data_IF_797811665879
#
_entry.id   IF_797811665879
#
_cell.length_a   1.000
_cell.length_b   1.000
_cell.length_c   1.000
_cell.angle_alpha   90.00
_cell.angle_beta   90.00
_cell.angle_gamma   90.00
#
_symmetry.space_group_name_H-M   'P 1'
#
loop_
_entity.id
_entity.type
_entity.pdbx_description
1 polymer ?
#
# COMPACT_ATOMS: atom_id res chain seq x y z
N UNK A 1 10.00 8.67 -36.00
CA UNK A 1 10.45 7.50 -35.72
C UNK A 1 10.26 7.67 -33.95
N UNK A 2 9.31 7.51 -33.10
CA UNK A 2 9.17 7.10 -32.02
C UNK A 2 10.11 5.94 -31.16
N UNK A 3 11.15 6.24 -30.70
CA UNK A 3 11.94 5.43 -30.20
C UNK A 3 11.74 5.27 -28.79
N UNK A 4 10.85 3.57 -28.59
CA UNK A 4 10.44 3.36 -27.12
C UNK A 4 11.95 3.26 -26.18
N UNK A 5 11.74 3.70 -24.88
CA UNK A 5 13.04 3.91 -24.27
C UNK A 5 11.96 2.65 -23.31
N UNK A 6 12.74 1.39 -23.04
CA UNK A 6 12.06 0.50 -21.90
C UNK A 6 13.37 0.95 -20.70
N UNK A 7 12.36 1.58 -19.77
CA UNK A 7 13.68 1.48 -18.49
C UNK A 7 12.90 0.62 -17.44
N UNK A 8 13.72 -0.58 -16.79
CA UNK A 8 13.62 -0.98 -15.54
C UNK A 8 13.69 -0.80 -14.38
N UNK A 9 12.78 -0.02 -13.18
CA UNK A 9 12.87 1.04 -11.97
C UNK A 9 13.14 0.05 -11.12
N UNK A 10 14.06 -0.56 -10.25
CA UNK A 10 13.79 -1.54 -9.19
C UNK A 10 14.05 -0.29 -8.08
N UNK A 11 13.03 -0.39 -6.66
CA UNK A 11 13.23 0.35 -5.80
C UNK A 11 13.66 -0.77 -4.60
N UNK A 12 14.60 -0.68 -3.60
CA UNK A 12 14.92 -1.40 -2.34
C UNK A 12 15.56 -0.74 -1.21
N UNK A 13 15.57 -0.64 -0.07
CA UNK A 13 16.10 0.14 1.15
C UNK A 13 17.39 0.73 0.98
N UNK A 14 18.50 0.18 -0.50
CA UNK A 14 19.60 0.52 -0.63
C UNK A 14 19.72 1.48 -1.58
N UNK A 15 18.40 2.37 -2.28
CA UNK A 15 18.04 2.99 -2.72
C UNK A 15 17.67 2.36 -4.67
N UNK A 16 17.06 3.30 -5.38
CA UNK A 16 16.73 2.47 -6.73
C UNK A 16 17.71 2.98 -7.52
N UNK A 17 17.28 1.76 -8.05
CA UNK A 17 18.36 1.29 -9.45
C UNK A 17 17.07 1.58 -11.14
N UNK A 18 17.76 2.50 -11.54
CA UNK A 18 17.20 2.43 -13.42
C UNK A 18 17.89 1.78 -14.39
N UNK A 19 17.44 1.17 -14.87
CA UNK A 19 18.17 0.15 -16.28
C UNK A 19 17.43 0.62 -17.11
N UNK A 20 18.57 1.64 -18.20
CA UNK A 20 17.73 1.34 -19.84
C UNK A 20 18.51 0.27 -20.46
N UNK A 21 17.60 -0.28 -21.44
CA UNK A 21 18.18 -1.32 -22.19
C UNK A 21 18.54 -0.82 -23.59
N UNK A 22 18.69 0.44 -23.97
CA UNK A 22 19.99 1.07 -25.03
C UNK A 22 21.35 1.17 -24.45
N UNK A 23 22.25 0.76 -25.12
CA UNK A 23 23.99 1.06 -25.03
C UNK A 23 24.38 2.75 -24.47
N UNK A 24 23.75 3.15 -23.70
CA UNK A 24 23.45 4.95 -22.90
C UNK A 24 23.98 4.40 -21.72
N UNK A 25 24.71 5.51 -21.07
CA UNK A 25 25.32 5.57 -19.52
C UNK A 25 24.56 4.91 -18.86
N UNK A 26 24.69 3.68 -17.94
CA UNK A 26 23.93 3.74 -17.23
C UNK A 26 23.65 4.61 -16.11
N UNK A 27 22.71 4.89 -15.60
CA UNK A 27 22.20 5.83 -14.14
C UNK A 27 23.02 5.51 -13.20
N UNK A 28 24.04 5.93 -13.03
CA UNK A 28 25.18 5.32 -12.02
C UNK A 28 24.38 5.68 -10.45
N UNK A 29 24.83 5.28 -9.61
CA UNK A 29 24.09 4.99 -8.52
C UNK A 29 23.67 6.29 -8.35
N UNK A 30 22.68 6.91 -7.82
CA UNK A 30 21.61 7.95 -6.98
C UNK A 30 21.88 7.42 -5.92
N UNK A 31 22.47 6.86 -4.83
CA UNK A 31 22.17 6.23 -3.18
C UNK A 31 21.87 7.82 -2.68
N UNK A 32 20.58 7.98 -2.53
CA UNK A 32 20.29 9.16 -1.82
C UNK A 32 20.66 8.62 -0.85
N UNK A 33 21.57 9.81 -0.16
CA UNK A 33 23.13 10.03 0.73
C UNK A 33 21.75 10.41 1.76
N UNK A 34 21.86 10.12 3.11
CA UNK A 34 21.14 10.04 4.14
C UNK A 34 21.40 11.41 4.79
N UNK A 35 21.98 12.67 3.93
CA UNK A 35 22.06 13.82 4.01
C UNK A 35 21.82 14.80 2.98
N UNK A 36 20.31 15.34 3.39
CA UNK A 36 19.69 16.68 2.81
C UNK A 36 19.75 17.37 3.98
N UNK A 37 20.22 18.20 4.23
CA UNK A 37 20.39 19.51 5.29
C UNK A 37 18.84 20.15 5.15
N UNK A 38 18.37 19.88 3.92
CA UNK A 38 16.98 20.40 3.59
C UNK A 38 15.92 19.59 4.83
N UNK A 39 15.60 18.21 4.40
CA UNK A 39 15.18 17.21 4.75
C UNK A 39 14.78 17.24 6.65
N UNK A 40 15.73 17.18 6.85
CA UNK A 40 16.04 17.34 8.60
C UNK A 40 15.49 18.43 9.60
N UNK A 41 14.93 19.65 8.14
CA UNK A 41 14.40 20.88 8.79
C UNK A 41 13.22 21.10 8.36
N UNK A 42 12.04 19.81 7.92
CA UNK A 42 10.87 19.45 7.71
C UNK A 42 10.33 18.67 9.20
N UNK A 43 9.08 18.96 9.56
CA UNK A 43 8.47 18.59 10.66
C UNK A 43 8.65 17.10 11.15
N UNK A 44 9.40 16.87 12.21
CA UNK A 44 9.72 15.22 12.25
C UNK A 44 8.48 14.10 12.50
N UNK A 45 7.16 14.47 12.48
CA UNK A 45 5.76 14.35 12.45
C UNK A 45 5.20 14.26 10.97
N UNK A 46 6.39 14.35 9.89
CA UNK A 46 6.08 13.91 8.33
C UNK A 46 6.60 12.63 7.89
N UNK A 47 7.19 11.79 8.54
CA UNK A 47 7.77 10.88 8.79
C UNK A 47 7.25 9.83 9.86
N UNK A 48 6.95 8.36 8.77
CA UNK A 48 6.48 6.92 9.11
C UNK A 48 7.74 6.81 10.31
N UNK A 49 7.19 6.95 11.51
CA UNK A 49 8.33 6.60 12.76
C UNK A 49 8.35 4.85 13.23
N UNK A 50 7.15 4.05 12.49
CA UNK A 50 7.61 2.54 12.65
C UNK A 50 6.39 2.03 11.56
N UNK A 51 6.42 0.35 11.61
CA UNK A 51 5.74 -0.10 10.13
C UNK A 51 4.26 -0.04 10.37
N UNK A 52 3.48 0.31 11.50
CA UNK A 52 2.47 0.30 11.98
C UNK A 52 1.89 1.87 11.90
N UNK A 53 2.65 2.83 11.75
CA UNK A 53 2.73 4.30 11.95
C UNK A 53 1.39 4.56 10.47
N UNK A 54 0.48 5.13 10.72
CA UNK A 54 -0.59 5.31 10.04
C UNK A 54 -1.47 6.94 10.39
N UNK A 55 -1.18 7.84 9.37
CA UNK A 55 -1.38 9.03 9.19
C UNK A 55 -3.26 9.19 9.74
N UNK A 56 -3.95 10.03 9.28
CA UNK A 56 -5.32 10.24 9.38
C UNK A 56 -5.88 10.95 8.11
N UNK A 57 -6.56 11.14 7.55
CA UNK A 57 -6.64 11.54 6.53
C UNK A 57 -8.05 12.86 6.95
N UNK A 58 -7.90 13.97 6.55
CA UNK A 58 -9.05 14.67 7.12
C UNK A 58 -9.87 15.17 5.71
N UNK A 59 -10.75 13.84 5.57
CA UNK A 59 -11.59 13.47 4.30
C UNK A 59 -12.92 13.28 4.62
N UNK A 60 -14.45 13.67 4.09
CA UNK A 60 -15.30 12.85 4.68
C UNK A 60 -15.20 11.07 4.47
N UNK A 61 -15.85 10.57 5.06
CA UNK A 61 -16.26 9.20 5.79
C UNK A 61 -16.25 8.42 4.20
N UNK A 62 -15.89 7.67 3.87
CA UNK A 62 -16.25 6.83 2.74
C UNK A 62 -17.15 5.73 2.92
N UNK A 63 -18.22 5.36 2.07
CA UNK A 63 -19.26 5.08 1.68
C UNK A 63 -19.03 3.78 0.52
N UNK A 64 -18.87 2.30 1.43
CA UNK A 64 -18.89 1.35 0.37
C UNK A 64 -20.65 0.61 -0.03
N UNK A 65 -20.61 1.18 -1.65
CA UNK A 65 -21.86 0.97 -1.97
C UNK A 65 -22.21 -0.79 -2.47
N UNK A 66 -22.96 -1.15 -1.74
CA UNK A 66 -22.96 -3.17 -2.21
C UNK A 66 -24.59 -3.20 -3.36
N UNK A 67 -24.46 -3.96 -4.01
CA UNK A 67 -25.10 -4.00 -5.32
C UNK A 67 -26.98 -5.08 -4.60
N UNK A 68 -27.90 -4.51 -5.06
CA UNK A 68 -28.90 -4.77 -4.38
C UNK A 68 -29.05 -6.55 -4.49
N UNK A 69 -29.55 -6.64 -3.31
CA UNK A 69 -30.16 -8.13 -3.26
C UNK A 69 -28.64 -8.77 -2.97
N UNK A 70 -27.67 -8.35 -3.11
CA UNK A 70 -26.38 -9.01 -2.79
C UNK A 70 -25.76 -9.84 -1.67
N UNK A 71 -25.41 -11.04 -1.34
CA UNK A 71 -25.38 -11.99 -0.59
C UNK A 71 -24.15 -11.94 0.03
N UNK A 72 -23.63 -11.76 1.47
CA UNK A 72 -22.66 -11.63 2.03
C UNK A 72 -22.36 -12.99 2.40
N UNK A 73 -21.10 -12.91 2.02
CA UNK A 73 -19.99 -14.44 2.25
C UNK A 73 -19.84 -14.19 3.68
N UNK A 74 -19.56 -15.55 4.48
CA UNK A 74 -18.84 -15.62 5.62
C UNK A 74 -18.36 -16.92 5.24
N UNK A 75 -17.07 -16.55 4.74
CA UNK A 75 -16.16 -17.59 4.39
C UNK A 75 -15.28 -17.93 6.03
N UNK A 76 -14.87 -19.36 5.51
CA UNK A 76 -13.60 -19.73 6.54
C UNK A 76 -12.54 -19.05 6.47
N UNK A 77 -11.45 -19.18 7.77
CA UNK A 77 -10.42 -19.03 8.00
C UNK A 77 -9.79 -20.20 7.70
N UNK A 78 -8.51 -20.32 6.29
CA UNK A 78 -7.71 -20.97 5.33
C UNK A 78 -6.84 -21.64 6.81
N UNK A 79 -6.42 -22.56 6.64
CA UNK A 79 -5.63 -23.14 7.55
C UNK A 79 -4.63 -22.53 6.84
N UNK A 80 -3.85 -21.94 8.18
CA UNK A 80 -2.17 -21.74 7.82
C UNK A 80 -0.98 -22.23 8.94
N UNK A 81 0.16 -21.90 8.62
CA UNK A 81 1.44 -22.59 9.64
C UNK A 81 0.61 -22.17 11.16
N UNK A 82 1.48 -22.64 12.00
CA UNK A 82 1.78 -22.10 13.12
C UNK A 82 2.58 -20.88 13.01
N UNK A 83 3.94 -20.58 12.49
CA UNK A 83 4.74 -19.40 12.29
C UNK A 83 3.82 -18.30 11.91
N UNK A 84 2.90 -18.44 11.01
CA UNK A 84 2.24 -17.79 9.77
C UNK A 84 1.22 -17.05 11.09
N UNK A 85 0.60 -18.09 12.14
CA UNK A 85 -0.49 -17.57 12.60
C UNK A 85 0.25 -16.50 13.66
N UNK A 86 1.42 -17.23 14.55
CA UNK A 86 2.32 -16.65 15.66
C UNK A 86 2.32 -14.63 14.78
N UNK A 87 2.62 -14.58 13.65
CA UNK A 87 2.90 -13.69 12.54
C UNK A 87 1.78 -12.60 12.71
N UNK A 88 0.78 -13.11 12.43
CA UNK A 88 -0.45 -12.61 12.05
C UNK A 88 -1.16 -12.07 13.37
N UNK A 89 -0.77 -12.23 14.75
CA UNK A 89 -1.53 -12.77 15.41
C UNK A 89 -0.89 -10.94 16.82
N UNK A 90 0.76 -10.73 15.93
CA UNK A 90 1.62 -9.65 16.64
C UNK A 90 0.88 -8.85 15.78
N UNK A 91 0.69 -8.91 13.93
CA UNK A 91 0.75 -7.53 13.54
C UNK A 91 -1.07 -7.29 13.53
N UNK A 92 -2.40 -7.98 14.08
CA UNK A 92 -3.33 -7.36 14.20
C UNK A 92 -3.45 -6.96 15.58
N UNK A 93 -2.72 -7.37 16.68
CA UNK A 93 -2.16 -6.70 17.93
C UNK A 93 -2.04 -5.10 17.76
N UNK A 94 -1.02 -4.70 16.71
CA UNK A 94 -0.38 -3.68 16.88
C UNK A 94 -1.46 -2.64 15.89
N UNK A 95 -2.35 -3.52 15.24
CA UNK A 95 -3.07 -2.88 13.87
C UNK A 95 -4.21 -2.09 14.96
N UNK A 96 -4.73 -3.36 16.28
CA UNK A 96 -5.73 -2.87 17.02
C UNK A 96 -5.12 -1.63 17.88
N UNK A 97 -4.07 -1.36 18.22
CA UNK A 97 -3.14 -0.68 18.55
C UNK A 97 -3.29 0.50 18.28
N UNK A 98 -3.41 0.81 17.23
CA UNK A 98 -3.07 1.90 16.45
C UNK A 98 -4.28 2.49 15.79
N UNK A 99 -6.01 1.59 16.62
CA UNK A 99 -7.10 1.72 15.59
C UNK A 99 -7.40 1.27 14.95
N UNK A 100 -6.80 1.00 13.81
CA UNK A 100 -6.76 0.40 12.27
C UNK A 100 -8.25 -0.84 12.12
N UNK A 101 -8.11 -1.83 13.27
CA UNK A 101 -9.07 -2.94 13.48
C UNK A 101 -10.03 -3.04 14.56
N UNK A 102 -10.83 -3.03 14.64
CA UNK A 102 -11.46 -2.95 15.86
C UNK A 102 -12.07 -4.60 15.86
N UNK A 103 -12.08 -4.69 17.48
CA UNK A 103 -13.00 -6.53 17.92
C UNK A 103 -14.28 -5.91 17.56
N UNK A 104 -14.83 -7.30 16.66
CA UNK A 104 -16.62 -7.06 16.46
C UNK A 104 -17.15 -8.40 17.26
N UNK A 105 -18.20 -8.36 18.20
CA UNK A 105 -18.77 -9.71 18.76
C UNK A 105 -19.41 -10.79 17.64
N UNK A 106 -20.13 -10.12 16.96
CA UNK A 106 -20.60 -10.56 15.43
C UNK A 106 -20.48 -9.91 14.09
N UNK A 107 -20.08 -11.15 13.27
CA UNK A 107 -19.88 -10.66 11.84
C UNK A 107 -20.61 -11.25 10.61
N UNK A 108 -21.67 -10.35 9.97
CA UNK A 108 -22.43 -10.54 9.31
C UNK A 108 -21.37 -11.72 7.87
N UNK A 109 -20.21 -10.45 7.18
CA UNK A 109 -19.31 -11.33 6.53
C UNK A 109 -18.10 -11.43 6.78
N UNK A 110 -17.40 -12.13 6.33
CA UNK A 110 -16.00 -12.94 6.66
C UNK A 110 -15.33 -13.27 5.54
N UNK A 111 -13.97 -12.51 5.10
CA UNK A 111 -12.84 -12.93 4.47
C UNK A 111 -11.49 -13.02 5.11
N UNK A 112 -11.36 -14.07 4.48
CA UNK A 112 -9.80 -15.05 5.22
C UNK A 112 -8.78 -14.21 4.95
N UNK A 113 -7.35 -14.23 6.32
CA UNK A 113 -6.15 -13.70 6.34
C UNK A 113 -5.39 -14.51 5.89
N UNK A 114 -4.40 -14.34 5.46
CA UNK A 114 -3.45 -14.84 4.77
C UNK A 114 -1.90 -14.24 5.33
N UNK A 115 -0.92 -14.77 5.98
CA UNK A 115 0.27 -14.56 6.23
C UNK A 115 0.94 -14.93 4.55
N UNK A 116 1.53 -13.68 4.06
CA UNK A 116 2.99 -13.84 3.17
C UNK A 116 4.12 -13.18 3.55
N UNK A 117 4.73 -14.65 3.06
CA UNK A 117 6.38 -14.08 3.60
C UNK A 117 6.70 -13.36 2.46
N UNK A 118 7.71 -11.72 2.86
CA UNK A 118 8.55 -11.42 1.81
C UNK A 118 9.99 -11.78 1.44
N UNK A 119 9.54 -12.04 0.12
CA UNK A 119 10.96 -12.61 -0.72
C UNK A 119 12.18 -12.28 -0.48
N UNK A 120 12.25 -11.11 0.12
CA UNK A 120 14.16 -10.56 0.05
C UNK A 120 14.48 -9.96 1.17
N UNK A 121 13.99 -10.69 2.56
CA UNK A 121 14.60 -10.46 3.48
C UNK A 121 15.08 -11.26 4.12
N UNK A 122 16.44 -11.04 4.75
CA UNK A 122 16.84 -12.19 5.54
C UNK A 122 16.42 -12.48 7.19
N UNK A 123 15.12 -11.61 7.33
CA UNK A 123 14.47 -11.62 8.50
C UNK A 123 13.11 -12.51 8.13
N UNK A 124 12.44 -13.32 8.44
CA UNK A 124 11.16 -13.90 8.33
C UNK A 124 9.92 -13.17 8.37
N UNK A 125 9.99 -11.63 7.35
CA UNK A 125 8.88 -11.14 7.59
C UNK A 125 7.70 -11.10 6.85
N UNK A 126 6.33 -11.70 7.97
CA UNK A 126 5.42 -11.48 6.98
C UNK A 126 4.22 -10.44 6.61
N UNK A 127 3.57 -10.65 5.87
CA UNK A 127 2.25 -9.42 5.54
C UNK A 127 1.54 -10.26 5.49
N UNK A 128 0.61 -8.87 6.20
CA UNK A 128 -0.93 -9.18 6.33
C UNK A 128 -1.46 -8.74 5.07
N UNK A 129 -2.83 -10.11 4.48
CA UNK A 129 -3.46 -10.05 3.34
C UNK A 129 -4.78 -10.42 3.82
N UNK A 130 -5.93 -9.67 3.28
CA UNK A 130 -6.88 -10.29 3.07
C UNK A 130 -7.57 -10.48 1.69
N UNK A 131 -8.42 -11.68 1.97
CA UNK A 131 -8.62 -12.25 -0.09
C UNK A 131 -10.36 -11.73 0.42
N UNK A 132 -10.21 -10.61 -0.29
CA UNK A 132 -11.14 -9.60 -0.50
C UNK A 132 -12.10 -10.39 -1.90
N UNK A 133 -11.77 -10.94 -2.48
CA UNK A 133 -12.65 -11.40 -4.00
C UNK A 133 -13.77 -11.71 -3.74
N UNK A 134 -14.40 -11.99 -2.57
CA UNK A 134 -15.70 -12.06 -2.43
C UNK A 134 -16.69 -11.01 -2.21
N UNK A 135 -16.46 -10.29 -1.48
CA UNK A 135 -16.56 -8.49 -1.37
C UNK A 135 -16.33 -7.90 -2.78
N UNK A 136 -15.03 -8.06 -3.35
CA UNK A 136 -15.30 -7.64 -4.65
C UNK A 136 -15.93 -7.79 -5.51
N UNK A 137 -16.97 -8.51 -5.95
CA UNK A 137 -17.52 -9.16 -6.56
C UNK A 137 -19.41 -8.80 -6.77
N UNK A 138 -19.68 -8.09 -4.78
CA UNK A 138 -20.87 -7.90 -4.75
C UNK A 138 -20.69 -6.10 -4.43
N UNK A 139 -19.60 -5.72 -3.95
CA UNK A 139 -19.20 -4.36 -3.95
C UNK A 139 -19.42 -3.76 -5.83
N UNK A 140 -20.43 -2.10 -5.26
CA UNK A 140 -20.45 -1.68 -7.06
C UNK A 140 -19.45 -1.13 -7.12
N UNK A 141 -18.82 -1.42 -8.58
CA UNK A 141 -17.13 -0.71 -9.00
C UNK A 141 -17.39 0.96 -9.40
N UNK A 142 -16.24 1.59 -8.36
CA UNK A 142 -16.68 3.04 -8.82
C UNK A 142 -15.49 2.84 -10.17
N UNK A 143 -15.73 4.18 -10.95
CA UNK A 143 -14.95 4.60 -11.86
C UNK A 143 -13.83 5.07 -11.96
N UNK A 144 -12.72 4.23 -12.24
CA UNK A 144 -11.24 4.57 -12.04
C UNK A 144 -10.63 5.92 -12.73
N UNK A 145 -10.73 7.00 -11.61
CA UNK A 145 -10.13 8.02 -11.92
C UNK A 145 -8.55 8.46 -12.18
N UNK A 146 -8.22 7.39 -11.89
CA UNK A 146 -6.42 6.98 -11.85
C UNK A 146 -6.02 7.10 -13.36
N UNK A 147 -5.34 8.44 -13.26
CA UNK A 147 -4.55 8.85 -15.13
C UNK A 147 -3.41 7.13 -14.94
N UNK A 148 -3.29 6.99 -16.55
CA UNK A 148 -2.27 5.83 -16.88
C UNK A 148 -1.06 6.79 -16.68
N UNK A 149 0.31 6.18 -16.10
CA UNK A 149 1.29 6.93 -15.77
C UNK A 149 2.51 7.43 -16.99
N UNK A 150 1.97 6.71 -18.01
CA UNK A 150 2.54 7.44 -18.91
C UNK A 150 1.99 8.94 -19.57
N UNK A 151 0.37 9.14 -18.98
CA UNK A 151 0.04 9.92 -19.57
C UNK A 151 0.54 11.43 -18.35
N UNK A 152 1.00 10.77 -17.19
CA UNK A 152 1.33 11.67 -16.03
C UNK A 152 2.93 12.22 -16.39
N UNK A 153 3.88 11.14 -16.87
CA UNK A 153 4.87 11.50 -17.28
C UNK A 153 5.22 12.38 -18.44
N UNK A 154 3.84 12.64 -19.49
CA UNK A 154 3.93 13.63 -20.28
C UNK A 154 3.92 14.98 -19.89
N UNK A 155 3.18 15.02 -18.79
CA UNK A 155 2.76 16.66 -18.04
C UNK A 155 4.07 17.13 -17.44
N UNK A 156 5.21 16.52 -17.59
CA UNK A 156 6.28 16.79 -16.59
C UNK A 156 7.28 17.34 -17.43
N UNK A 157 7.24 19.13 -17.29
CA UNK A 157 8.28 19.80 -18.15
C UNK A 157 9.71 19.15 -18.97
N UNK A 158 10.00 19.68 -19.66
CA UNK A 158 11.16 19.05 -20.28
C UNK A 158 12.25 19.86 -20.10
N UNK A 159 12.45 20.95 -19.09
CA UNK A 159 13.00 22.13 -18.76
C UNK A 159 13.09 21.48 -17.29
N UNK A 160 12.57 20.48 -16.61
CA UNK A 160 12.57 20.24 -14.81
C UNK A 160 14.08 19.04 -15.31
N UNK A 161 14.67 19.42 -14.09
CA UNK A 161 15.69 18.99 -13.98
C UNK A 161 16.27 18.28 -12.88
N UNK A 162 15.32 18.57 -11.50
CA UNK A 162 15.64 18.12 -10.37
C UNK A 162 14.10 17.45 -9.89
N UNK A 163 14.05 16.21 -9.62
CA UNK A 163 13.08 15.00 -8.58
C UNK A 163 13.26 14.59 -7.43
N UNK A 164 11.92 15.23 -6.86
CA UNK A 164 11.79 14.12 -5.64
C UNK A 164 10.55 13.61 -5.54
N UNK A 165 10.93 12.18 -4.87
CA UNK A 165 9.82 11.09 -4.80
C UNK A 165 9.84 11.18 -3.51
N UNK A 166 8.38 11.07 -3.18
CA UNK A 166 7.85 10.42 -1.65
C UNK A 166 6.69 9.32 -1.92
N UNK A 167 7.06 8.36 -0.77
CA UNK A 167 5.91 7.23 -1.01
C UNK A 167 5.44 7.19 0.29
N UNK A 168 3.80 7.04 0.51
CA UNK A 168 2.94 7.33 1.31
C UNK A 168 2.85 5.94 1.68
N UNK A 169 3.43 6.01 3.36
CA UNK A 169 3.59 4.60 4.07
C UNK A 169 1.93 4.59 4.42
N UNK A 170 1.24 3.32 4.60
CA UNK A 170 0.03 2.81 5.10
C UNK A 170 -1.40 3.16 4.25
N UNK A 171 -0.64 4.00 3.33
CA UNK A 171 -1.89 5.24 2.65
C UNK A 171 -3.33 4.89 2.58
N UNK A 172 -3.65 3.37 2.63
CA UNK A 172 -5.19 3.06 2.17
C UNK A 172 -5.53 3.12 4.18
N UNK A 173 -4.72 3.10 5.22
CA UNK A 173 -5.50 2.50 6.35
C UNK A 173 -5.43 4.23 7.23
N UNK A 174 -5.60 5.13 6.17
CA UNK A 174 -5.33 6.62 6.40
C UNK A 174 -6.52 7.40 5.94
N UNK A 175 -7.78 6.35 4.75
CA UNK A 175 -8.86 7.07 4.55
C UNK A 175 -9.75 6.35 5.29
N UNK A 176 -10.38 7.41 6.08
CA UNK A 176 -11.74 6.83 7.32
C UNK A 176 -13.13 6.10 6.47
N UNK A 177 -13.08 5.09 6.64
CA UNK A 177 -14.68 4.05 6.16
C UNK A 177 -15.44 4.82 7.56
N UNK A 178 -16.71 4.67 6.66
CA UNK A 178 -18.06 4.89 7.40
C UNK A 178 -18.35 3.66 8.14
N UNK A 179 -19.32 3.85 9.04
CA UNK A 179 -19.20 2.92 10.23
C UNK A 179 -20.42 1.69 9.43
N UNK A 180 -21.25 2.28 8.84
CA UNK A 180 -22.47 1.47 8.01
C UNK A 180 -21.54 0.61 7.35
N UNK A 181 -20.44 0.64 6.36
CA UNK A 181 -19.50 0.09 5.65
C UNK A 181 -18.61 -1.33 6.32
N UNK A 182 -18.48 -0.66 7.38
CA UNK A 182 -17.09 -1.68 8.17
C UNK A 182 -17.46 -3.16 8.40
N UNK A 183 -19.08 -3.60 8.01
CA UNK A 183 -19.52 -5.08 8.22
C UNK A 183 -19.17 -5.71 7.00
N UNK A 184 -18.38 -5.43 6.22
CA UNK A 184 -18.00 -6.05 4.70
C UNK A 184 -16.69 -6.64 4.66
#
# INVERSE_FOLDING_TARGET
>A
MLKYFRATIRCSPEGVRGILNDNHPVMERVCLVKEDIALASLPSNLWATSDTDVGQMIIPLVHISVKEGAVLQRLPQYKISQEGEEALTRIVHDLIAVGVVEEVLYNVCNSPILPILKKDTDTRIYRFIIDLREVNKIVIPQYPVVSDITTLLTLVPPTANTFSVIDLKNAFFSIPIHPDSRYL
#
